data_IF_924722038792
#
_entry.id   IF_924722038792
#
_cell.length_a   1.000
_cell.length_b   1.000
_cell.length_c   1.000
_cell.angle_alpha   90.00
_cell.angle_beta   90.00
_cell.angle_gamma   90.00
#
_symmetry.space_group_name_H-M   'P 1'
#
loop_
_entity.id
_entity.type
_entity.pdbx_description
1 polymer ?
#
# COMPACT_ATOMS: atom_id res chain seq x y z
N UNK A 1 53.80 -38.59 34.78
CA UNK A 1 53.26 -38.92 33.61
C UNK A 1 51.74 -37.55 33.66
N UNK A 2 51.91 -36.41 32.89
CA UNK A 2 50.84 -35.37 33.09
C UNK A 2 49.97 -35.91 32.08
N UNK A 3 48.63 -35.64 32.36
CA UNK A 3 47.32 -36.17 31.73
C UNK A 3 46.49 -35.03 32.06
N UNK A 4 46.58 -34.44 30.86
CA UNK A 4 45.93 -32.85 30.78
C UNK A 4 44.09 -32.74 31.08
N UNK A 5 43.37 -32.83 32.29
CA UNK A 5 42.40 -32.27 31.78
C UNK A 5 41.80 -30.92 31.40
N UNK A 6 41.01 -30.96 29.77
CA UNK A 6 41.24 -29.89 29.30
C UNK A 6 40.09 -29.54 29.56
N UNK A 7 39.23 -28.59 30.20
CA UNK A 7 38.08 -27.83 30.54
C UNK A 7 37.63 -27.26 29.31
N UNK A 8 36.54 -27.87 28.83
CA UNK A 8 35.68 -27.77 27.46
C UNK A 8 34.36 -26.53 28.46
N UNK A 9 34.44 -25.05 27.99
CA UNK A 9 34.27 -24.32 28.19
C UNK A 9 32.82 -23.98 27.27
N UNK A 10 31.51 -24.32 27.39
CA UNK A 10 30.81 -24.04 27.11
C UNK A 10 30.31 -22.97 27.19
N UNK A 11 30.26 -21.67 26.47
CA UNK A 11 29.49 -20.73 26.26
C UNK A 11 27.98 -20.77 25.72
N UNK A 12 27.40 -19.86 26.33
CA UNK A 12 25.67 -19.95 26.32
C UNK A 12 26.08 -18.55 25.67
N UNK A 13 25.02 -18.92 24.44
CA UNK A 13 24.61 -17.92 23.47
C UNK A 13 24.23 -16.78 24.39
N UNK A 14 24.12 -15.45 24.21
CA UNK A 14 23.63 -14.50 24.47
C UNK A 14 22.08 -14.21 23.91
N UNK A 15 21.38 -14.03 25.05
CA UNK A 15 19.75 -14.43 24.97
C UNK A 15 19.03 -13.35 24.39
N UNK A 16 19.47 -12.12 24.01
CA UNK A 16 18.97 -10.87 24.29
C UNK A 16 19.55 -10.64 22.57
N UNK A 17 18.64 -11.21 22.12
CA UNK A 17 18.21 -10.80 20.72
C UNK A 17 17.64 -9.58 20.32
N UNK A 18 18.20 -8.45 19.92
CA UNK A 18 17.28 -6.92 19.56
C UNK A 18 16.58 -7.48 18.45
N UNK A 19 15.16 -7.42 18.29
CA UNK A 19 14.12 -7.52 17.80
C UNK A 19 13.17 -6.01 16.83
N UNK A 20 14.16 -5.61 16.37
CA UNK A 20 13.73 -4.26 15.75
C UNK A 20 12.11 -4.47 14.41
N UNK A 21 11.31 -4.08 15.43
CA UNK A 21 9.88 -3.57 15.03
C UNK A 21 9.58 -2.77 14.31
N UNK A 22 9.09 -2.67 12.69
CA UNK A 22 9.15 -1.53 11.92
C UNK A 22 8.19 -0.91 12.71
N UNK A 23 7.92 0.47 12.89
CA UNK A 23 6.50 0.89 13.10
C UNK A 23 5.36 0.62 12.54
N UNK A 24 4.59 0.59 13.23
CA UNK A 24 3.39 0.48 12.55
C UNK A 24 2.80 1.52 11.98
N UNK A 25 2.64 2.13 10.65
CA UNK A 25 2.24 3.31 10.17
C UNK A 25 -0.02 3.03 9.81
N UNK A 26 0.00 3.15 11.01
CA UNK A 26 -1.58 3.56 10.63
C UNK A 26 -2.01 4.52 9.69
N UNK A 27 -2.11 4.56 8.80
CA UNK A 27 -2.59 5.31 7.92
C UNK A 27 -4.18 5.28 8.12
N UNK A 28 -4.25 6.71 8.97
CA UNK A 28 -5.76 6.66 9.32
C UNK A 28 -6.13 7.84 7.90
N UNK A 29 -6.63 7.22 7.11
CA UNK A 29 -7.82 8.15 6.19
C UNK A 29 -9.18 8.80 6.98
N UNK A 30 -8.74 10.00 6.65
CA UNK A 30 -9.24 11.29 6.88
C UNK A 30 -10.66 11.16 6.82
N UNK A 31 -11.80 11.56 7.84
CA UNK A 31 -13.43 11.20 7.73
C UNK A 31 -13.86 11.69 6.96
N UNK A 32 -13.33 13.12 6.69
CA UNK A 32 -13.67 13.88 5.39
C UNK A 32 -13.97 13.27 4.14
N UNK A 33 -12.52 12.77 3.92
CA UNK A 33 -12.76 11.58 3.07
C UNK A 33 -13.50 10.79 2.41
N UNK A 34 -13.44 9.85 3.72
CA UNK A 34 -15.08 8.59 3.79
C UNK A 34 -16.18 8.89 3.79
N UNK A 35 -16.20 10.24 4.36
CA UNK A 35 -17.69 10.94 4.37
C UNK A 35 -17.84 11.86 3.37
N UNK A 36 -17.23 11.69 2.03
CA UNK A 36 -17.68 12.60 0.98
C UNK A 36 -18.60 12.11 0.11
N UNK A 37 -19.63 13.02 -0.41
CA UNK A 37 -20.85 12.31 -1.00
C UNK A 37 -20.53 12.15 -2.14
N UNK A 38 -19.54 13.14 -3.00
CA UNK A 38 -19.27 12.97 -4.59
C UNK A 38 -18.24 12.01 -4.55
N UNK A 39 -17.16 11.48 -3.63
CA UNK A 39 -16.40 11.04 -3.96
C UNK A 39 -17.05 9.33 -3.63
N UNK A 40 -18.05 9.38 -3.07
CA UNK A 40 -18.63 7.90 -2.46
C UNK A 40 -19.78 7.48 -4.03
N UNK A 41 -20.68 8.72 -4.30
CA UNK A 41 -20.82 8.61 -6.09
C UNK A 41 -20.20 8.32 -6.71
N UNK A 42 -19.09 8.73 -6.86
CA UNK A 42 -17.95 8.43 -7.98
C UNK A 42 -17.60 6.58 -7.87
N UNK A 43 -17.22 6.66 -6.63
CA UNK A 43 -17.05 4.94 -7.05
C UNK A 43 -18.21 3.84 -6.32
N UNK A 44 -19.46 4.90 -6.32
CA UNK A 44 -20.54 3.77 -6.84
C UNK A 44 -20.50 3.48 -8.72
N UNK A 45 -20.08 4.09 -9.31
CA UNK A 45 -19.88 3.39 -10.11
C UNK A 45 -19.36 2.28 -10.73
N UNK A 46 -18.48 2.43 -10.11
CA UNK A 46 -17.53 1.07 -9.95
C UNK A 46 -18.22 -0.17 -9.83
N UNK A 47 -17.93 -1.41 -9.90
CA UNK A 47 -18.42 -3.19 -9.73
C UNK A 47 -18.31 -3.19 -8.74
N UNK A 48 -19.73 -3.58 -7.30
CA UNK A 48 -19.31 -3.77 -6.46
C UNK A 48 -18.81 -4.78 -5.70
N UNK A 49 -18.68 -5.85 -6.48
CA UNK A 49 -18.09 -6.84 -6.61
C UNK A 49 -16.20 -6.74 -6.60
N UNK A 50 -15.87 -5.85 -6.76
CA UNK A 50 -14.54 -5.60 -5.96
C UNK A 50 -14.67 -4.58 -5.25
N UNK A 51 -13.39 -4.45 -4.56
CA UNK A 51 -12.87 -3.21 -3.76
C UNK A 51 -11.41 -2.51 -4.18
N UNK A 52 -11.51 -2.07 -4.83
CA UNK A 52 -10.45 -0.91 -5.30
C UNK A 52 -9.78 -0.02 -4.56
N UNK A 53 -10.15 0.46 -3.10
CA UNK A 53 -9.38 0.91 -1.87
C UNK A 53 -9.46 2.17 -2.50
N UNK A 54 -10.29 2.93 -2.91
CA UNK A 54 -10.23 4.19 -3.90
C UNK A 54 -10.13 5.26 -2.97
N UNK A 55 -10.70 5.47 -1.46
CA UNK A 55 -10.56 6.50 -0.72
C UNK A 55 -9.01 5.63 -0.17
N UNK A 56 -8.38 5.34 0.19
CA UNK A 56 -6.79 4.85 0.34
C UNK A 56 -6.08 5.16 -0.46
N UNK A 57 -6.47 5.10 -1.40
CA UNK A 57 -5.43 4.96 -2.91
C UNK A 57 -5.53 7.10 -3.20
N UNK A 58 -6.60 7.75 -3.25
CA UNK A 58 -6.72 9.37 -2.70
C UNK A 58 -5.38 9.80 -1.81
N UNK A 59 -6.09 9.30 -0.65
CA UNK A 59 -5.48 9.52 0.59
C UNK A 59 -3.75 9.57 0.58
N UNK A 60 -3.58 8.26 -0.03
CA UNK A 60 -1.88 7.95 -0.31
C UNK A 60 -1.38 9.36 -1.74
N UNK A 61 -1.94 9.01 -2.21
CA UNK A 61 -1.33 10.46 -3.52
C UNK A 61 -1.52 11.80 -2.51
N UNK A 62 -2.10 12.42 -1.74
CA UNK A 62 -2.32 13.72 -1.37
C UNK A 62 -1.09 13.37 -0.38
N UNK A 63 -1.07 12.52 0.25
CA UNK A 63 0.05 12.25 1.99
C UNK A 63 1.35 12.13 1.16
N UNK A 64 1.03 11.65 -0.57
CA UNK A 64 3.07 11.77 -1.03
C UNK A 64 3.14 13.07 -2.01
N UNK A 65 1.64 13.87 -2.09
CA UNK A 65 2.03 15.04 -2.67
C UNK A 65 2.34 14.71 -4.23
N UNK A 66 2.44 13.45 -4.79
CA UNK A 66 2.55 12.99 -6.07
C UNK A 66 1.80 13.41 -7.14
N UNK A 67 2.66 14.33 -8.27
CA UNK A 67 1.93 15.07 -9.51
C UNK A 67 1.23 14.31 -10.59
N UNK A 68 2.16 13.02 -10.61
CA UNK A 68 1.46 11.97 -11.46
C UNK A 68 1.91 10.51 -10.96
N UNK A 69 0.77 9.38 -11.72
CA UNK A 69 0.24 8.19 -11.08
C UNK A 69 0.08 7.46 -12.03
N UNK A 70 1.02 6.48 -12.27
CA UNK A 70 0.59 5.04 -13.58
C UNK A 70 -0.04 4.37 -12.86
N UNK A 71 -1.32 4.28 -13.37
CA UNK A 71 -2.24 2.79 -13.06
C UNK A 71 -1.92 1.33 -13.46
N UNK A 72 -1.48 0.64 -13.23
CA UNK A 72 -1.03 -0.60 -13.70
C UNK A 72 -2.10 -1.68 -13.25
N UNK A 73 -3.20 -2.43 -14.17
CA UNK A 73 -4.20 -3.13 -14.32
C UNK A 73 -3.99 -4.92 -14.47
N UNK A 74 -4.71 -5.62 -14.45
CA UNK A 74 -4.91 -7.00 -14.92
C UNK A 74 -5.86 -6.85 -15.70
N UNK A 75 -5.99 -7.46 -16.89
CA UNK A 75 -6.61 -7.40 -18.31
C UNK A 75 -8.44 -7.29 -17.63
N UNK A 76 -8.71 -7.86 -16.74
CA UNK A 76 -10.26 -8.14 -16.53
C UNK A 76 -10.25 -6.98 -15.45
N UNK A 77 -9.32 -5.97 -15.06
CA UNK A 77 -9.57 -4.81 -14.59
C UNK A 77 -9.46 -3.63 -15.59
N UNK A 78 -8.97 -4.29 -15.92
CA UNK A 78 -8.24 -2.83 -17.13
C UNK A 78 -9.70 -2.40 -17.86
N UNK A 79 -10.90 -2.39 -18.16
CA UNK A 79 -12.29 -2.09 -18.46
C UNK A 79 -12.58 -0.84 -17.02
N UNK A 80 -11.74 -1.14 -16.37
CA UNK A 80 -11.90 -0.04 -15.37
C UNK A 80 -11.08 1.07 -14.93
N UNK A 81 -9.88 1.12 -15.44
CA UNK A 81 -8.88 1.79 -15.19
C UNK A 81 -8.97 3.33 -15.56
N UNK A 82 -10.24 3.89 -17.11
CA UNK A 82 -10.55 5.08 -16.96
C UNK A 82 -11.44 5.62 -16.21
N UNK A 83 -12.28 5.27 -15.69
CA UNK A 83 -13.16 5.49 -14.64
C UNK A 83 -12.26 5.59 -13.19
N UNK A 84 -11.11 4.74 -13.28
CA UNK A 84 -10.68 5.06 -12.01
C UNK A 84 -9.66 6.07 -11.87
N UNK A 85 -8.99 6.25 -13.31
CA UNK A 85 -8.45 7.68 -13.28
C UNK A 85 -9.25 8.90 -13.52
N UNK A 86 -10.61 8.83 -14.25
CA UNK A 86 -11.07 10.06 -13.81
C UNK A 86 -11.51 10.53 -12.36
N UNK A 87 -11.84 9.96 -11.59
CA UNK A 87 -11.84 9.72 -10.36
C UNK A 87 -10.91 10.44 -8.99
N UNK A 88 -9.60 9.52 -9.86
CA UNK A 88 -7.95 10.39 -9.29
C UNK A 88 -7.69 11.65 -9.64
N UNK A 89 -8.28 11.82 -10.78
CA UNK A 89 -7.88 13.37 -11.19
C UNK A 89 -8.74 14.60 -10.79
N UNK A 90 -9.91 13.65 -10.75
CA UNK A 90 -11.20 15.01 -10.28
C UNK A 90 -10.64 15.15 -8.76
N UNK A 91 -9.99 14.40 -7.85
CA UNK A 91 -10.06 14.22 -6.07
C UNK A 91 -8.90 14.70 -6.16
N UNK A 92 -7.94 14.81 -6.63
CA UNK A 92 -6.25 15.23 -6.57
C UNK A 92 -6.04 16.12 -7.30
N UNK A 93 -4.86 16.26 -7.84
CA UNK A 93 -3.75 17.10 -8.28
C UNK A 93 -3.13 16.62 -9.17
N UNK A 94 -3.00 15.30 -9.20
CA UNK A 94 -2.37 14.00 -10.07
C UNK A 94 -2.76 13.74 -11.33
N UNK A 95 -2.31 14.03 -12.41
CA UNK A 95 -2.20 13.45 -13.81
C UNK A 95 -2.34 11.88 -13.64
N UNK A 96 -2.78 10.90 -14.37
CA UNK A 96 -3.23 9.74 -14.69
C UNK A 96 -2.60 8.74 -15.85
N UNK A 97 -1.60 8.23 -15.72
CA UNK A 97 -1.38 7.52 -16.83
C UNK A 97 -1.41 5.92 -16.97
N UNK A 98 -2.69 5.43 -17.55
CA UNK A 98 -2.90 4.19 -17.58
C UNK A 98 -1.89 3.52 -18.74
N UNK A 99 -1.36 2.25 -18.10
CA UNK A 99 0.17 1.39 -18.31
C UNK A 99 -0.39 0.42 -19.53
N UNK A 100 -0.76 0.32 -20.77
CA UNK A 100 -0.95 -0.48 -21.61
C UNK A 100 -0.29 -1.79 -21.45
N UNK A 101 0.82 -2.37 -21.01
CA UNK A 101 0.90 -3.33 -20.43
C UNK A 101 0.12 -4.24 -19.55
N UNK A 102 -0.78 -4.96 -19.74
CA UNK A 102 -1.37 -6.00 -18.83
C UNK A 102 0.24 -6.83 -17.70
N UNK A 103 -0.68 -6.86 -16.92
CA UNK A 103 0.21 -8.07 -15.66
C UNK A 103 -0.71 -8.97 -15.49
N UNK A 104 -0.11 -9.29 -15.36
CA UNK A 104 -0.60 -11.37 -15.28
C UNK A 104 -0.86 -11.58 -13.45
#
# INVERSE_FOLDING_TARGET
MSSEESAVVVVKAKPVRKVFKAPVRVSKIPQELINDPILNAAIAALPQNYNFEIHKTIWRIRETKAKRVALQMPEGLLLYATTIADIIEDFTEAETVIMGDVTY
#
